data_IF_986146446021
#
_entry.id   IF_986146446021
#
_cell.length_a   1.000
_cell.length_b   1.000
_cell.length_c   1.000
_cell.angle_alpha   90.00
_cell.angle_beta   90.00
_cell.angle_gamma   90.00
#
_symmetry.space_group_name_H-M   'P 1'
#
loop_
_entity.id
_entity.type
_entity.pdbx_description
1 polymer ?
#
# COMPACT_ATOMS: atom_id res chain seq x y z
N UNK A 1 31.47 32.17 36.87
CA UNK A 1 30.27 31.56 36.38
C UNK A 1 30.40 30.93 34.42
N UNK A 2 30.17 29.61 34.25
CA UNK A 2 30.77 29.27 32.98
C UNK A 2 29.47 28.73 32.26
N UNK A 3 28.40 29.48 31.32
CA UNK A 3 27.75 28.75 30.87
C UNK A 3 27.92 27.95 29.61
N UNK A 4 27.59 26.86 29.73
CA UNK A 4 28.39 25.80 28.81
C UNK A 4 27.27 25.70 28.03
N UNK A 5 27.41 25.99 26.38
CA UNK A 5 27.18 25.29 25.41
C UNK A 5 26.66 24.15 25.05
N UNK A 6 25.80 24.13 25.10
CA UNK A 6 25.12 22.83 24.75
C UNK A 6 25.11 22.13 23.05
N UNK A 7 26.30 21.69 22.77
CA UNK A 7 26.40 21.15 21.59
C UNK A 7 25.35 19.95 20.77
N UNK A 8 24.19 19.91 20.20
CA UNK A 8 23.09 18.47 20.14
C UNK A 8 25.08 17.72 19.37
N UNK A 9 24.45 16.90 19.84
CA UNK A 9 25.33 15.78 19.51
C UNK A 9 24.91 14.42 18.50
N UNK A 10 23.75 15.09 17.45
CA UNK A 10 23.78 14.71 16.24
C UNK A 10 24.12 15.64 15.31
N UNK A 11 24.75 15.06 13.92
CA UNK A 11 25.14 15.78 12.99
C UNK A 11 23.53 15.84 12.42
N UNK A 12 23.18 17.15 11.82
CA UNK A 12 22.02 17.33 10.88
C UNK A 12 21.90 16.53 10.43
N UNK A 13 21.33 15.55 9.81
CA UNK A 13 20.77 14.91 8.45
C UNK A 13 21.19 15.61 7.32
N UNK A 14 21.57 15.97 5.62
CA UNK A 14 21.47 16.34 4.89
C UNK A 14 19.91 17.01 4.46
N UNK A 15 20.35 17.98 3.92
CA UNK A 15 18.55 18.33 3.60
C UNK A 15 18.21 17.26 2.51
N UNK A 16 16.68 16.67 2.96
CA UNK A 16 15.81 15.86 2.41
C UNK A 16 15.65 16.66 0.83
N UNK A 17 16.15 15.60 -0.01
CA UNK A 17 15.09 16.42 -1.71
C UNK A 17 14.08 16.24 -1.26
N UNK A 18 12.93 17.10 -1.07
CA UNK A 18 11.81 16.71 -1.24
C UNK A 18 11.39 16.14 -2.19
N UNK A 19 10.66 15.15 -2.07
CA UNK A 19 9.99 13.88 -2.62
C UNK A 19 9.40 14.27 -4.15
N UNK A 20 9.54 13.91 -5.27
CA UNK A 20 8.81 14.31 -6.31
C UNK A 20 7.41 14.55 -6.20
N UNK A 21 6.79 15.59 -6.89
CA UNK A 21 5.57 16.42 -6.40
C UNK A 21 4.26 15.48 -7.19
N UNK A 22 4.86 14.19 -7.79
CA UNK A 22 3.81 13.30 -7.99
C UNK A 22 4.40 12.27 -7.65
N UNK A 23 3.26 11.15 -7.74
CA UNK A 23 3.39 9.26 -7.37
C UNK A 23 3.95 9.51 -8.71
N UNK A 24 4.74 8.20 -9.15
CA UNK A 24 5.33 7.65 -10.62
C UNK A 24 4.40 7.18 -11.32
N UNK A 25 4.84 6.95 -12.27
CA UNK A 25 3.78 6.11 -13.13
C UNK A 25 4.56 4.89 -13.28
N UNK A 26 3.86 3.51 -12.43
CA UNK A 26 4.71 2.31 -12.81
C UNK A 26 4.42 1.53 -13.87
N UNK A 27 4.97 0.71 -14.89
CA UNK A 27 4.43 0.31 -15.86
C UNK A 27 4.85 -1.20 -15.91
N UNK A 28 3.71 -2.14 -15.91
CA UNK A 28 4.60 -3.74 -15.70
C UNK A 28 4.29 -4.19 -16.67
N UNK A 29 4.16 -5.36 -17.62
CA UNK A 29 3.89 -6.04 -18.64
C UNK A 29 2.48 -6.32 -18.51
N UNK A 30 1.70 -6.30 -18.09
CA UNK A 30 0.71 -6.24 -17.17
C UNK A 30 -0.70 -4.99 -16.98
N UNK A 31 0.04 -4.34 -16.08
CA UNK A 31 -0.36 -3.13 -15.83
C UNK A 31 0.23 -2.03 -15.69
N UNK A 32 -0.76 -0.98 -15.31
CA UNK A 32 -0.09 0.42 -15.47
C UNK A 32 -0.79 0.87 -13.76
N UNK A 33 -0.02 1.36 -13.11
CA UNK A 33 0.21 1.81 -12.20
C UNK A 33 -0.15 3.10 -11.77
N UNK A 34 -1.14 4.34 -11.45
CA UNK A 34 -0.64 5.25 -11.50
C UNK A 34 -1.70 6.11 -10.27
N UNK A 35 -1.50 7.26 -9.91
CA UNK A 35 -2.97 8.45 -9.71
C UNK A 35 -4.21 8.21 -10.06
N UNK A 36 -5.25 7.85 -9.27
CA UNK A 36 -6.47 8.49 -9.72
C UNK A 36 -6.61 9.65 -10.57
N UNK A 37 -7.76 9.20 -11.70
CA UNK A 37 -8.52 10.81 -11.88
C UNK A 37 -10.02 10.52 -11.69
N UNK A 38 -10.57 11.87 -12.17
CA UNK A 38 -11.88 11.71 -11.49
C UNK A 38 -12.82 10.20 -11.95
N UNK A 39 -12.60 10.48 -12.90
CA UNK A 39 -13.47 9.01 -13.56
C UNK A 39 -13.20 8.22 -13.53
N UNK A 40 -12.43 7.58 -12.61
CA UNK A 40 -12.01 5.99 -11.95
C UNK A 40 -12.73 6.37 -10.58
N UNK A 41 -13.17 7.16 -10.24
CA UNK A 41 -14.12 7.34 -8.69
C UNK A 41 -14.83 6.06 -8.97
N UNK A 42 -16.03 5.93 -9.85
CA UNK A 42 -16.82 5.11 -9.90
C UNK A 42 -16.38 3.83 -10.14
N UNK A 43 -15.61 3.18 -10.98
CA UNK A 43 -15.29 2.08 -10.92
C UNK A 43 -14.72 1.38 -9.18
N UNK A 44 -13.66 2.69 -8.69
CA UNK A 44 -13.39 2.36 -7.18
C UNK A 44 -14.27 1.79 -6.42
N UNK A 45 -15.50 2.84 -6.63
CA UNK A 45 -16.15 2.71 -5.34
C UNK A 45 -17.30 1.30 -6.22
N UNK A 46 -17.38 0.74 -6.80
CA UNK A 46 -17.84 -0.39 -7.43
C UNK A 46 -17.08 -1.39 -6.80
N UNK A 47 -15.80 -1.61 -7.31
CA UNK A 47 -15.44 -2.38 -6.31
C UNK A 47 -14.97 -2.56 -4.86
N UNK A 48 -14.94 -1.46 -3.98
CA UNK A 48 -14.27 -1.07 -2.71
C UNK A 48 -15.88 -1.56 -1.49
N UNK A 49 -17.10 -1.49 -2.73
CA UNK A 49 -18.44 -1.61 -1.99
C UNK A 49 -19.07 -3.01 -2.65
N UNK A 50 -17.92 -3.85 -3.24
CA UNK A 50 -18.66 -4.93 -3.56
C UNK A 50 -17.80 -5.64 -2.87
N UNK A 51 -19.57 -6.82 -1.82
CA UNK A 51 -19.54 -7.99 -0.87
C UNK A 51 -18.96 -8.33 -0.64
N UNK A 52 -17.79 -9.50 -1.64
CA UNK A 52 -17.00 -9.99 -1.71
C UNK A 52 -15.41 -8.99 -1.35
N UNK A 53 -15.68 -8.19 -1.49
CA UNK A 53 -14.51 -7.25 -1.26
C UNK A 53 -14.17 -6.29 0.08
N UNK A 54 -15.79 -5.56 0.73
CA UNK A 54 -16.11 -5.31 1.75
C UNK A 54 -16.03 -5.87 3.11
N UNK A 55 -16.15 -6.99 3.08
CA UNK A 55 -16.26 -8.17 3.77
C UNK A 55 -14.63 -8.08 4.71
N UNK A 56 -13.90 -7.68 3.83
CA UNK A 56 -12.34 -7.73 4.08
C UNK A 56 -11.91 -6.50 4.55
N UNK A 57 -12.86 -5.68 4.75
CA UNK A 57 -12.10 -4.01 4.76
C UNK A 57 -13.18 -3.85 6.36
N UNK A 58 -12.53 -2.61 7.19
CA UNK A 58 -13.13 -2.12 8.18
C UNK A 58 -13.65 -0.70 7.58
N UNK A 59 -13.78 -0.55 7.07
CA UNK A 59 -13.71 1.28 6.07
C UNK A 59 -14.66 1.20 5.03
N UNK A 60 -15.65 -0.04 4.62
CA UNK A 60 -16.06 -0.25 3.55
C UNK A 60 -17.47 -1.04 3.71
N UNK A 61 -19.06 -0.27 3.40
CA UNK A 61 -19.91 -0.99 3.24
C UNK A 61 -20.55 -1.35 1.86
N UNK A 62 -21.23 -2.80 1.57
CA UNK A 62 -21.82 -2.78 0.44
C UNK A 62 -22.66 -1.75 -0.05
N UNK A 63 -22.96 -0.93 1.20
CA UNK A 63 -24.39 0.07 1.05
C UNK A 63 -23.58 1.64 1.03
N UNK A 64 -22.60 1.60 1.00
CA UNK A 64 -21.73 3.23 1.06
C UNK A 64 -22.02 3.44 -0.01
N UNK A 65 -22.34 5.14 0.30
CA UNK A 65 -22.54 6.05 -0.85
C UNK A 65 -21.46 6.54 -1.58
N UNK A 66 -21.24 7.20 -2.67
CA UNK A 66 -19.91 7.49 -3.84
C UNK A 66 -19.10 8.19 -3.16
N UNK A 67 -19.73 8.97 -2.23
CA UNK A 67 -18.95 10.42 -1.54
C UNK A 67 -18.09 9.57 -0.51
N UNK A 68 -18.42 8.59 0.25
CA UNK A 68 -17.64 8.07 0.81
C UNK A 68 -16.67 7.30 0.44
N UNK A 69 -16.27 7.01 -0.79
CA UNK A 69 -15.25 6.46 -1.80
C UNK A 69 -14.61 7.71 -2.36
N UNK A 70 -14.96 9.01 -2.36
CA UNK A 70 -14.47 10.08 -2.25
C UNK A 70 -14.09 10.69 -1.55
N UNK A 71 -14.03 10.53 -0.58
CA UNK A 71 -13.52 11.01 0.90
C UNK A 71 -12.04 10.09 1.22
N UNK A 72 -12.96 8.78 1.01
CA UNK A 72 -11.08 8.02 1.51
C UNK A 72 -10.44 8.03 0.49
N UNK A 73 -10.73 8.64 -0.87
CA UNK A 73 -9.52 8.43 -1.93
C UNK A 73 -8.90 9.84 -1.66
N UNK A 74 -9.74 10.83 -1.28
CA UNK A 74 -8.38 11.99 -0.86
C UNK A 74 -8.23 11.65 0.22
N UNK A 75 -8.19 10.88 1.22
CA UNK A 75 -7.23 10.36 2.38
C UNK A 75 -6.01 9.11 1.90
N UNK A 76 -6.04 8.74 0.56
CA UNK A 76 -5.16 7.73 0.39
C UNK A 76 -4.54 8.01 -0.36
N UNK A 77 -4.58 9.16 -1.34
CA UNK A 77 -4.07 9.99 -2.45
C UNK A 77 -3.70 11.08 -1.68
N UNK A 78 -2.71 11.50 -0.87
CA UNK A 78 -2.27 12.81 -0.56
C UNK A 78 -1.11 12.78 -0.82
N UNK A 79 -0.55 13.93 -1.71
CA UNK A 79 0.86 14.22 -2.55
C UNK A 79 1.95 14.38 -0.96
N UNK A 80 3.21 13.45 -1.20
CA UNK A 80 4.42 13.75 0.01
C UNK A 80 3.76 12.49 0.85
N UNK A 81 2.94 12.33 1.34
CA UNK A 81 2.38 11.74 2.68
C UNK A 81 1.88 10.17 2.53
N UNK A 82 1.61 9.72 1.47
CA UNK A 82 1.59 8.32 1.01
C UNK A 82 1.95 7.77 -0.91
N UNK A 83 2.14 6.70 -1.07
CA UNK A 83 2.84 6.22 -1.98
C UNK A 83 1.61 5.46 -2.47
N UNK A 84 0.58 6.08 -3.26
CA UNK A 84 -0.55 5.10 -3.73
C UNK A 84 -1.01 5.27 -5.24
N UNK A 85 -1.47 4.01 -5.41
CA UNK A 85 -2.03 3.83 -6.77
C UNK A 85 -3.16 3.20 -7.71
N UNK A 86 -3.78 3.69 -7.92
CA UNK A 86 -5.53 2.79 -8.96
C UNK A 86 -4.18 1.48 -10.10
N UNK A 87 -4.88 0.75 -10.03
CA UNK A 87 -4.01 -0.69 -10.77
C UNK A 87 -5.32 -0.40 -12.00
N UNK A 88 -4.60 -0.69 -12.76
CA UNK A 88 -5.57 -0.54 -14.66
C UNK A 88 -5.01 -1.58 -15.22
N UNK A 89 -5.73 -2.18 -16.30
CA UNK A 89 -5.11 -3.22 -16.95
C UNK A 89 -4.88 -2.66 -18.36
N UNK A 90 -3.64 -2.99 -18.77
CA UNK A 90 -2.63 -2.59 -20.03
C UNK A 90 -3.56 -3.54 -21.07
N UNK A 91 -4.37 -3.31 -22.41
CA UNK A 91 -3.85 -4.22 -23.69
C UNK A 91 -3.19 -4.21 -24.06
N UNK A 92 -2.54 -5.53 -24.61
CA UNK A 92 -1.30 -6.01 -25.62
C UNK A 92 -2.08 -6.15 -27.16
N UNK A 93 -1.33 -5.70 -27.86
CA UNK A 93 -1.50 -6.05 -29.71
C UNK A 93 -1.48 -7.63 -29.54
N UNK A 94 -2.17 -8.22 -30.55
CA UNK A 94 -2.17 -9.60 -30.74
C UNK A 94 -1.11 -10.33 -30.99
N UNK A 95 0.34 -9.53 -31.39
CA UNK A 95 2.04 -9.70 -31.56
C UNK A 95 2.49 -9.64 -29.93
N UNK A 96 1.27 -9.28 -29.10
CA UNK A 96 1.74 -9.22 -27.41
C UNK A 96 2.94 -7.98 -27.20
N UNK A 97 3.77 -7.62 -28.20
CA UNK A 97 4.68 -7.13 -27.60
C UNK A 97 4.70 -5.57 -27.89
N UNK A 98 3.46 -4.90 -27.79
CA UNK A 98 3.20 -3.86 -27.56
C UNK A 98 1.85 -3.32 -27.30
N UNK A 99 1.79 -2.33 -26.19
CA UNK A 99 0.43 -2.04 -25.66
C UNK A 99 -0.75 -1.28 -26.36
N UNK A 100 -1.39 -1.71 -26.40
CA UNK A 100 -2.73 -1.15 -27.71
C UNK A 100 -3.60 -0.18 -27.10
N UNK A 101 -3.31 -0.03 -25.59
CA UNK A 101 -4.42 0.91 -24.90
C UNK A 101 -4.36 0.31 -22.97
N UNK A 102 -5.14 1.15 -22.40
CA UNK A 102 -5.60 1.19 -21.01
C UNK A 102 -7.10 0.81 -21.07
N UNK A 103 -6.81 -0.61 -20.44
CA UNK A 103 -7.90 -1.01 -20.09
C UNK A 103 -8.70 -0.84 -18.72
N UNK A 104 -9.88 -1.32 -17.70
CA UNK A 104 -10.56 -1.16 -16.91
C UNK A 104 -9.62 -0.84 -15.71
N UNK A 105 -9.82 0.23 -14.79
CA UNK A 105 -9.50 0.20 -13.40
C UNK A 105 -9.81 -1.01 -12.75
N UNK A 106 -8.98 -2.02 -11.89
CA UNK A 106 -9.13 -3.34 -11.26
C UNK A 106 -9.31 -3.47 -10.18
N UNK A 107 -8.56 -2.25 -9.41
CA UNK A 107 -7.94 -2.44 -7.98
C UNK A 107 -7.52 -0.92 -8.04
N UNK A 108 -7.11 -1.11 -6.12
CA UNK A 108 -6.11 0.05 -5.43
C UNK A 108 -4.75 -0.72 -4.70
N UNK A 109 -3.74 -0.26 -4.57
CA UNK A 109 -2.70 -0.25 -3.88
C UNK A 109 -2.56 1.14 -3.09
N UNK A 110 -2.33 1.40 -1.67
CA UNK A 110 -2.02 2.31 -1.35
C UNK A 110 -1.21 2.03 -0.40
N UNK A 111 0.12 2.70 -0.03
CA UNK A 111 0.90 2.37 1.52
C UNK A 111 0.97 3.97 2.31
N UNK A 112 0.26 3.74 3.63
CA UNK A 112 0.48 4.68 4.24
C UNK A 112 0.85 4.76 5.78
N UNK A 113 0.91 5.89 6.15
CA UNK A 113 1.52 5.61 7.79
C UNK A 113 0.42 5.30 8.67
N UNK A 114 0.69 4.26 9.11
CA UNK A 114 0.10 3.74 10.23
C UNK A 114 -0.21 5.04 11.32
N UNK A 115 -1.52 5.18 11.93
CA UNK A 115 -1.46 6.49 13.28
C UNK A 115 -0.85 5.68 14.26
N UNK A 116 -1.22 4.20 14.39
CA UNK A 116 -0.86 3.83 15.68
C UNK A 116 0.48 3.03 16.39
N UNK A 117 0.76 2.89 14.89
CA UNK A 117 2.53 2.28 14.82
C UNK A 117 3.44 3.46 14.40
N UNK A 118 3.43 4.18 13.37
CA UNK A 118 4.24 5.18 12.83
C UNK A 118 4.49 4.59 11.33
N UNK A 119 4.75 3.61 10.92
CA UNK A 119 5.51 2.85 10.03
C UNK A 119 4.57 2.87 8.85
N UNK A 120 5.07 2.97 7.72
CA UNK A 120 4.73 2.42 6.71
C UNK A 120 3.72 1.28 6.83
N UNK A 121 2.70 1.43 6.04
CA UNK A 121 1.71 -0.02 5.71
C UNK A 121 1.28 -0.25 4.48
N UNK A 122 1.15 -1.34 4.05
CA UNK A 122 0.52 -1.70 3.06
C UNK A 122 -1.00 -2.11 2.88
N UNK A 123 -1.90 -1.58 1.89
CA UNK A 123 -3.02 -1.88 1.68
C UNK A 123 -3.56 -2.13 0.07
N UNK A 124 -4.32 -2.91 0.04
CA UNK A 124 -5.07 -3.20 -1.69
C UNK A 124 -6.24 -4.04 -1.34
N UNK A 125 -6.62 -3.83 -2.34
CA UNK A 125 -8.13 -4.44 -2.84
C UNK A 125 -7.89 -4.27 -4.59
N UNK A 126 -8.46 -5.77 -5.04
CA UNK A 126 -8.83 -5.79 -6.53
C UNK A 126 -9.95 -6.94 -6.86
N UNK A 127 -10.68 -6.25 -7.55
CA UNK A 127 -12.13 -6.30 -7.92
C UNK A 127 -11.85 -8.46 -8.29
N UNK A 128 -13.06 -9.19 -7.71
CA UNK A 128 -13.13 -10.25 -7.38
C UNK A 128 -13.17 -11.15 -9.44
N UNK A 129 -13.85 -10.49 -9.77
CA UNK A 129 -13.21 -10.91 -11.41
C UNK A 129 -11.58 -11.10 -11.44
N UNK A 130 -10.64 -10.16 -11.00
CA UNK A 130 -9.29 -10.60 -11.07
C UNK A 130 -8.67 -11.20 -9.58
N UNK A 131 -8.96 -11.94 -9.44
CA UNK A 131 -8.42 -12.66 -8.41
C UNK A 131 -8.09 -13.84 -8.86
N UNK A 132 -6.79 -14.46 -8.42
CA UNK A 132 -5.93 -15.49 -8.42
C UNK A 132 -5.14 -15.41 -9.92
N UNK A 133 -5.50 -14.59 -10.43
CA UNK A 133 -4.55 -14.11 -11.64
C UNK A 133 -3.06 -13.75 -11.72
N UNK A 134 -2.62 -13.20 -10.36
CA UNK A 134 -1.32 -12.69 -10.18
C UNK A 134 -1.11 -11.72 -10.13
N UNK A 135 -2.42 -10.65 -10.22
CA UNK A 135 -2.27 -9.00 -10.89
C UNK A 135 -1.66 -8.30 -9.57
N UNK A 136 -2.18 -8.70 -8.19
CA UNK A 136 -1.78 -8.17 -6.94
C UNK A 136 -0.14 -8.39 -6.76
N UNK A 137 0.08 -9.73 -6.98
CA UNK A 137 1.50 -10.00 -6.50
C UNK A 137 2.57 -8.89 -7.67
N UNK A 138 2.14 -8.90 -8.87
CA UNK A 138 2.52 -8.07 -10.10
C UNK A 138 2.87 -6.49 -9.64
N UNK A 139 1.69 -6.25 -9.36
CA UNK A 139 1.63 -4.75 -8.37
C UNK A 139 2.34 -4.48 -7.62
N UNK A 140 2.31 -5.35 -6.26
CA UNK A 140 2.57 -4.98 -5.08
C UNK A 140 4.22 -5.22 -5.05
N UNK A 141 4.66 -6.18 -6.05
CA UNK A 141 6.20 -6.25 -6.43
C UNK A 141 7.19 -4.67 -7.44
N UNK A 142 5.92 -4.69 -8.09
CA UNK A 142 6.58 -3.08 -9.15
C UNK A 142 6.43 -2.14 -8.00
N UNK A 143 5.58 -2.20 -6.77
CA UNK A 143 5.65 -0.52 -6.25
C UNK A 143 6.38 -0.64 -5.11
N UNK A 144 7.07 -2.00 -4.18
CA UNK A 144 7.81 -1.71 -3.24
C UNK A 144 9.34 -1.18 -4.13
N UNK A 145 9.63 -2.09 -5.16
CA UNK A 145 11.12 -1.72 -5.59
C UNK A 145 10.90 -0.73 -6.11
N UNK A 146 10.11 0.63 -6.85
CA UNK A 146 9.70 1.73 -6.95
C UNK A 146 10.00 2.36 -5.86
N UNK A 147 9.35 2.19 -4.30
CA UNK A 147 8.97 2.61 -3.63
C UNK A 147 10.27 2.39 -2.46
N UNK A 148 11.35 1.77 -2.43
CA UNK A 148 12.97 1.83 -1.87
C UNK A 148 13.63 2.57 -2.61
N UNK A 149 13.74 2.86 -4.34
CA UNK A 149 14.13 3.88 -4.95
C UNK A 149 13.83 5.35 -4.34
N UNK A 150 12.91 5.45 -4.14
CA UNK A 150 12.02 6.69 -3.93
C UNK A 150 12.05 7.31 -2.30
N UNK A 151 11.76 6.50 -1.71
CA UNK A 151 12.19 6.54 0.19
C UNK A 151 12.88 5.51 0.42
N UNK A 152 14.13 5.43 0.32
CA UNK A 152 15.35 4.84 0.93
C UNK A 152 15.27 4.59 2.31
N UNK A 153 14.76 5.95 3.12
CA UNK A 153 14.25 5.71 4.84
C UNK A 153 13.16 5.82 4.78
N UNK A 154 11.98 5.35 4.00
CA UNK A 154 10.72 5.11 4.41
C UNK A 154 10.15 6.66 4.44
N UNK A 155 8.87 6.55 3.87
CA UNK A 155 7.74 7.63 3.72
C UNK A 155 7.99 9.19 4.74
N UNK A 156 8.06 10.27 3.93
CA UNK A 156 8.33 11.60 5.08
C UNK A 156 7.15 11.67 6.42
N UNK A 157 8.00 11.30 7.06
CA UNK A 157 7.15 11.64 8.80
C UNK A 157 6.51 10.10 8.77
N UNK A 158 7.06 9.07 8.59
CA UNK A 158 7.15 7.48 8.83
C UNK A 158 7.95 7.38 9.44
N UNK A 159 7.90 6.27 10.65
CA UNK A 159 8.99 5.52 11.23
C UNK A 159 9.58 4.91 10.26
N UNK A 160 10.91 4.63 10.13
CA UNK A 160 11.43 3.58 9.12
C UNK A 160 12.49 2.48 10.00
N UNK A 161 12.33 2.84 11.49
CA UNK A 161 12.91 1.75 11.41
C UNK A 161 12.68 0.75 12.76
N UNK A 162 12.73 -0.02 13.15
CA UNK A 162 12.01 -1.42 13.97
C UNK A 162 13.14 -0.98 15.05
N UNK A 163 12.53 -1.78 16.29
CA UNK A 163 13.16 -1.78 17.20
C UNK A 163 14.93 -2.68 17.44
N UNK A 164 15.06 -3.14 16.14
CA UNK A 164 16.16 -4.16 15.80
C UNK A 164 16.87 -3.29 15.08
N UNK A 165 16.56 -1.79 14.31
CA UNK A 165 17.07 -0.77 13.31
C UNK A 165 16.67 -1.69 12.11
N UNK A 166 16.31 -2.27 11.65
CA UNK A 166 15.68 -2.80 10.13
C UNK A 166 14.86 -1.62 9.92
N UNK A 167 14.75 -1.28 8.64
CA UNK A 167 13.80 -0.63 7.57
C UNK A 167 12.98 -1.91 7.19
N UNK A 168 11.62 -1.20 7.36
CA UNK A 168 10.18 -2.58 7.18
C UNK A 168 9.10 -1.36 6.42
N UNK A 169 8.22 -2.03 5.89
CA UNK A 169 6.70 -2.14 5.64
C UNK A 169 6.06 -2.86 6.32
N UNK A 170 5.10 -2.44 6.88
CA UNK A 170 4.13 -3.69 7.33
C UNK A 170 2.84 -3.82 6.64
N UNK A 171 2.31 -4.97 6.70
CA UNK A 171 0.80 -5.26 6.28
C UNK A 171 -0.04 -6.28 7.33
N UNK A 172 -1.48 -5.51 7.15
CA UNK A 172 -1.95 -6.28 7.96
C UNK A 172 -3.38 -6.91 7.21
N UNK A 173 -3.67 -8.46 7.72
CA UNK A 173 -4.52 -9.07 7.19
C UNK A 173 -5.51 -9.93 7.94
N UNK A 174 -6.65 -10.54 7.71
CA UNK A 174 -7.73 -11.24 8.30
C UNK A 174 -6.95 -12.23 8.07
N UNK A 175 -6.81 -13.58 8.77
CA UNK A 175 -5.83 -14.46 8.83
C UNK A 175 -6.52 -15.66 7.75
N UNK A 176 -8.00 -15.01 7.85
CA UNK A 176 -8.96 -16.01 7.21
C UNK A 176 -9.20 -15.69 5.95
N UNK A 177 -8.48 -14.86 5.54
CA UNK A 177 -8.38 -14.21 3.80
C UNK A 177 -6.83 -14.33 3.49
N UNK A 178 -8.10 -15.69 2.44
CA UNK A 178 -5.85 -16.67 2.52
C UNK A 178 -5.67 -16.23 1.15
N UNK A 179 -6.55 -15.72 0.47
CA UNK A 179 -5.97 -15.05 -0.88
C UNK A 179 -5.06 -13.84 -0.24
N UNK A 180 -5.33 -12.82 0.20
CA UNK A 180 -4.31 -11.65 0.63
C UNK A 180 -3.15 -12.58 1.29
N UNK A 181 -3.47 -13.36 2.14
CA UNK A 181 -1.94 -13.89 2.94
C UNK A 181 -1.01 -14.27 2.16
N UNK A 182 -1.71 -15.30 0.65
CA UNK A 182 -0.81 -15.81 -0.11
C UNK A 182 -0.32 -15.10 -1.25
N UNK A 183 -0.68 -13.93 -1.47
CA UNK A 183 -0.16 -12.38 -2.13
C UNK A 183 0.90 -11.77 -1.39
N UNK A 184 0.77 -11.90 0.29
CA UNK A 184 1.62 -11.04 0.95
C UNK A 184 3.15 -12.25 0.93
N UNK A 185 3.19 -13.08 1.07
CA UNK A 185 3.40 -14.27 1.05
C UNK A 185 4.94 -14.59 -0.43
N UNK A 186 3.87 -13.94 -1.26
CA UNK A 186 4.51 -14.11 -2.61
C UNK A 186 5.58 -12.93 -2.81
N UNK A 187 5.28 -12.04 -1.99
CA UNK A 187 5.83 -10.45 -2.46
C UNK A 187 6.91 -10.52 -1.46
N UNK A 188 7.40 -11.57 -0.59
CA UNK A 188 8.36 -11.88 0.13
C UNK A 188 7.77 -11.27 1.79
N UNK A 189 7.12 -11.03 2.08
CA UNK A 189 6.57 -9.95 3.56
C UNK A 189 6.45 -11.85 4.60
N UNK A 190 6.94 -11.80 5.28
CA UNK A 190 6.89 -12.38 6.44
C UNK A 190 6.32 -12.06 7.81
N UNK A 191 5.34 -13.32 8.30
CA UNK A 191 4.64 -13.30 9.23
C UNK A 191 5.34 -13.29 10.90
N UNK A 192 5.23 -11.86 11.44
CA UNK A 192 5.81 -11.04 12.43
C UNK A 192 5.39 -11.37 13.78
N UNK A 193 3.75 -10.99 13.62
CA UNK A 193 2.91 -11.05 14.66
C UNK A 193 1.41 -11.80 14.80
N UNK A 194 0.86 -11.82 15.46
CA UNK A 194 -0.83 -12.01 15.36
C UNK A 194 -1.39 -11.38 16.41
N UNK A 195 -2.62 -10.76 16.09
CA UNK A 195 -3.84 -9.80 17.18
C UNK A 195 -4.97 -10.16 17.01
N UNK A 196 -5.64 -10.57 18.07
CA UNK A 196 -7.24 -10.48 18.19
C UNK A 196 -7.85 -9.37 18.37
N UNK A 197 -8.91 -8.94 17.33
CA UNK A 197 -10.02 -7.98 17.60
C UNK A 197 -11.27 -7.98 17.46
N UNK A 198 -12.05 -7.28 17.65
CA UNK A 198 -13.45 -6.96 17.53
C UNK A 198 -13.77 -6.56 16.32
N UNK A 199 -14.61 -7.90 16.14
CA UNK A 199 -15.14 -7.68 14.60
C UNK A 199 -15.84 -6.30 13.97
N UNK A 200 -15.48 -5.67 13.77
CA UNK A 200 -16.12 -4.34 12.82
C UNK A 200 -17.42 -4.64 12.16
N UNK A 201 -17.24 -5.52 11.86
CA UNK A 201 -19.09 -6.03 11.77
C UNK A 201 -19.96 -6.56 12.65
N UNK A 202 -19.25 -6.18 13.30
CA UNK A 202 -20.43 -6.63 14.78
C UNK A 202 -20.57 -8.51 15.23
N UNK A 203 -19.73 -9.19 14.26
CA UNK A 203 -19.46 -10.57 14.46
C UNK A 203 -18.35 -11.02 15.64
N UNK A 204 -18.39 -12.21 16.01
CA UNK A 204 -17.31 -12.70 16.65
C UNK A 204 -15.88 -12.00 16.30
N UNK A 205 -15.19 -12.17 17.61
CA UNK A 205 -13.06 -11.40 17.59
C UNK A 205 -13.08 -12.16 15.79
N UNK A 206 -12.26 -11.48 15.42
CA UNK A 206 -11.28 -11.85 14.03
C UNK A 206 -9.72 -11.75 14.81
N UNK A 207 -8.97 -12.87 14.55
CA UNK A 207 -7.88 -12.54 13.97
C UNK A 207 -6.85 -12.40 12.78
N UNK A 208 -6.08 -10.91 13.08
CA UNK A 208 -5.56 -10.32 11.79
C UNK A 208 -3.66 -10.80 12.47
N UNK A 209 -3.44 -11.33 11.02
CA UNK A 209 -1.84 -11.46 10.90
C UNK A 209 -1.37 -10.04 10.51
N UNK A 210 -0.11 -10.01 11.35
CA UNK A 210 0.45 -9.03 10.71
C UNK A 210 1.99 -9.21 9.95
N UNK A 211 1.76 -9.02 9.09
CA UNK A 211 3.50 -9.02 7.74
C UNK A 211 4.04 -7.85 7.69
N UNK A 212 5.54 -8.31 7.23
CA UNK A 212 6.63 -7.51 7.16
C UNK A 212 6.87 -7.43 6.04
N UNK A 213 7.51 -6.87 5.28
CA UNK A 213 8.59 -6.80 4.00
C UNK A 213 9.79 -5.89 4.47
N UNK A 214 10.86 -6.45 4.52
CA UNK A 214 12.08 -6.10 5.31
C UNK A 214 12.79 -5.31 3.76
N UNK A 215 13.72 -4.24 4.15
CA UNK A 215 13.74 -3.61 2.98
C UNK A 215 14.95 -4.55 2.35
N UNK A 216 15.08 -4.72 1.34
CA UNK A 216 16.05 -5.19 0.52
C UNK A 216 17.96 -4.84 0.65
N UNK A 217 18.52 -5.84 0.65
CA UNK A 217 20.20 -5.37 1.23
C UNK A 217 20.26 -4.46 2.42
N UNK A 218 19.18 -4.56 3.07
CA UNK A 218 20.12 -4.28 4.73
C UNK A 218 20.94 -5.39 5.01
N UNK A 219 21.83 -4.10 5.64
CA UNK A 219 23.49 -5.42 5.68
C UNK A 219 23.13 -6.78 7.07
N UNK A 220 21.76 -5.72 7.74
CA UNK A 220 21.73 -7.16 8.36
C UNK A 220 20.75 -8.23 8.14
N UNK A 221 20.46 -8.29 7.52
CA UNK A 221 19.62 -9.73 6.85
C UNK A 221 20.60 -11.06 6.70
#
# INVERSE_FOLDING_TARGET
>A
MDHGIFSPKYPLSAPQESPPPFHPIIQTPRLLLRSPVSNDTAAIHLIRTHPKVAEWHNSSNATDPVSDTEAWLTRIFVPEKTFSFVIQLLFHTASGNNVSGSGPVIGVLSMTINPKTSFPTIGYFISPEYWSKGYLTEAISASLAEYWELYPNGLPGSRCEGKDGRVHVDATVISKNVGSVRVLEKCGFELVAYEEVEDWHGGPNILLDRYRFWKPNDPDQ
#
